data_IF_475780259474
#
_entry.id   IF_475780259474
#
_cell.length_a   1.000
_cell.length_b   1.000
_cell.length_c   1.000
_cell.angle_alpha   90.00
_cell.angle_beta   90.00
_cell.angle_gamma   90.00
#
_symmetry.space_group_name_H-M   'P 1'
#
loop_
_entity.id
_entity.type
_entity.pdbx_description
1 polymer ?
#
# COMPACT_ATOMS: atom_id res chain seq x y z
N UNK A 1 11.13 9.88 -24.24
CA UNK A 1 10.51 10.98 -22.67
C UNK A 1 9.42 11.75 -23.34
N UNK A 2 7.92 11.95 -22.15
CA UNK A 2 7.24 13.47 -22.09
C UNK A 2 7.53 13.79 -20.99
N UNK A 3 7.57 14.91 -21.18
CA UNK A 3 7.61 15.58 -19.49
C UNK A 3 6.08 16.52 -19.42
N UNK A 4 6.19 17.05 -18.17
CA UNK A 4 5.29 18.28 -17.67
C UNK A 4 6.63 18.18 -16.76
N UNK A 5 5.94 20.19 -16.70
CA UNK A 5 7.12 21.23 -16.15
C UNK A 5 6.56 22.48 -15.81
N UNK A 6 6.25 22.75 -14.30
CA UNK A 6 5.56 23.64 -13.96
C UNK A 6 6.37 25.03 -13.50
N UNK A 7 7.76 24.89 -13.75
CA UNK A 7 8.62 26.01 -13.19
C UNK A 7 9.80 26.08 -12.07
N UNK A 8 8.96 24.67 -11.67
CA UNK A 8 9.12 24.93 -10.01
C UNK A 8 9.59 23.30 -10.12
N UNK A 9 9.13 22.07 -10.48
CA UNK A 9 9.48 21.11 -10.72
C UNK A 9 9.43 20.03 -11.96
N UNK A 10 9.91 19.35 -12.54
CA UNK A 10 10.46 18.56 -13.94
C UNK A 10 10.05 17.16 -13.32
N UNK A 11 9.00 16.41 -14.19
CA UNK A 11 8.94 15.29 -14.27
C UNK A 11 9.01 14.95 -15.47
N UNK A 12 9.53 13.80 -16.02
CA UNK A 12 9.64 13.01 -17.26
C UNK A 12 9.02 11.43 -17.10
N UNK A 13 8.01 11.56 -17.90
CA UNK A 13 8.63 9.49 -18.43
C UNK A 13 8.34 8.98 -19.91
N UNK A 14 9.44 7.97 -19.26
CA UNK A 14 9.77 7.34 -20.52
C UNK A 14 8.67 6.02 -21.57
N UNK A 15 8.08 6.57 -22.45
CA UNK A 15 7.16 6.08 -23.52
C UNK A 15 7.86 4.89 -23.80
N UNK A 16 9.77 4.58 -24.04
CA UNK A 16 10.37 3.23 -24.38
C UNK A 16 9.92 2.34 -23.45
N UNK A 17 9.64 2.77 -21.84
CA UNK A 17 9.73 2.15 -20.81
C UNK A 17 8.32 2.07 -19.97
N UNK A 18 7.34 1.75 -20.77
CA UNK A 18 5.84 1.58 -20.30
C UNK A 18 5.03 2.77 -19.42
N UNK A 19 6.22 4.54 -19.96
CA UNK A 19 5.52 5.26 -19.34
C UNK A 19 6.44 5.63 -17.83
N UNK A 20 7.55 4.66 -17.30
CA UNK A 20 7.25 4.60 -16.11
C UNK A 20 8.35 6.18 -15.99
N UNK A 21 8.19 6.87 -14.56
CA UNK A 21 8.95 8.50 -14.45
C UNK A 21 10.63 7.89 -14.30
N UNK A 22 11.12 8.35 -15.27
CA UNK A 22 12.63 7.83 -15.09
C UNK A 22 13.57 9.40 -15.00
N UNK A 23 13.01 10.81 -14.86
CA UNK A 23 13.15 11.87 -14.53
C UNK A 23 12.49 12.65 -13.15
N UNK A 24 13.25 13.30 -12.60
CA UNK A 24 12.49 14.02 -11.25
C UNK A 24 13.72 15.01 -10.66
N UNK A 25 13.10 16.39 -10.90
CA UNK A 25 14.40 17.32 -10.75
C UNK A 25 13.36 18.60 -10.33
N UNK A 26 14.11 19.65 -9.10
CA UNK A 26 13.67 20.80 -9.22
C UNK A 26 14.13 21.77 -9.53
N UNK A 27 13.65 22.77 -9.85
CA UNK A 27 14.27 24.10 -10.47
C UNK A 27 15.80 24.71 -9.93
N UNK A 28 16.05 24.38 -8.82
CA UNK A 28 17.18 24.86 -7.54
C UNK A 28 18.19 24.36 -8.18
N UNK A 29 17.71 22.82 -8.53
CA UNK A 29 18.65 21.37 -8.23
C UNK A 29 18.21 20.59 -9.45
N UNK A 30 18.47 20.80 -10.46
CA UNK A 30 18.35 20.54 -11.68
C UNK A 30 18.79 19.17 -12.42
N UNK A 31 19.68 18.53 -11.70
CA UNK A 31 19.73 17.32 -11.65
C UNK A 31 18.80 16.20 -11.52
N UNK A 32 18.90 14.95 -12.58
CA UNK A 32 17.89 14.28 -12.36
C UNK A 32 18.18 13.16 -11.03
N UNK A 33 17.14 12.98 -9.98
CA UNK A 33 17.22 12.21 -8.98
C UNK A 33 16.84 11.49 -8.94
N UNK A 34 16.27 10.52 -9.95
CA UNK A 34 15.73 9.04 -9.95
C UNK A 34 16.85 7.99 -11.09
N UNK A 35 17.11 6.74 -9.94
CA UNK A 35 18.16 6.21 -10.62
C UNK A 35 17.11 5.11 -11.83
N UNK A 36 18.34 4.51 -12.18
CA UNK A 36 17.93 3.83 -13.71
C UNK A 36 18.64 3.20 -13.99
N UNK A 37 19.60 2.04 -12.95
CA UNK A 37 20.40 1.21 -13.57
C UNK A 37 19.78 0.29 -14.29
N UNK A 38 18.78 -0.57 -13.94
CA UNK A 38 18.00 -1.19 -15.15
C UNK A 38 16.51 -1.04 -14.95
N UNK A 39 15.64 -2.27 -15.16
CA UNK A 39 14.18 -1.91 -15.86
C UNK A 39 13.52 -2.25 -14.33
N UNK A 40 13.84 -2.49 -13.12
CA UNK A 40 13.79 -2.99 -12.00
C UNK A 40 13.81 -1.53 -11.17
N UNK A 41 14.15 -0.56 -11.62
CA UNK A 41 14.42 0.56 -10.20
C UNK A 41 14.36 1.92 -11.57
N UNK A 42 12.96 2.50 -10.95
CA UNK A 42 12.48 3.83 -11.66
C UNK A 42 11.55 4.42 -10.45
N UNK A 43 10.39 5.54 -10.28
CA UNK A 43 9.49 5.26 -9.97
C UNK A 43 8.18 4.44 -10.82
N UNK A 44 7.70 3.90 -10.58
CA UNK A 44 6.68 2.49 -10.94
C UNK A 44 5.71 1.55 -10.13
N UNK A 45 4.60 1.27 -11.26
CA UNK A 45 3.84 0.16 -10.41
C UNK A 45 3.83 -0.58 -10.25
N UNK A 46 4.24 -1.44 -9.24
CA UNK A 46 4.59 -3.17 -8.94
C UNK A 46 3.64 -3.63 -8.01
N UNK A 47 2.61 -4.72 -8.52
CA UNK A 47 1.89 -5.65 -8.15
C UNK A 47 2.26 -7.16 -7.94
N UNK A 48 1.73 -7.52 -6.89
CA UNK A 48 1.86 -9.12 -5.89
C UNK A 48 1.03 -9.96 -6.37
N UNK A 49 0.90 -11.14 -6.69
CA UNK A 49 -0.15 -12.19 -5.96
C UNK A 49 0.43 -12.80 -5.98
N UNK A 50 0.07 -14.13 -5.93
CA UNK A 50 -0.38 -15.88 -6.58
C UNK A 50 -0.33 -16.28 -7.70
N UNK A 51 0.48 -17.22 -8.25
CA UNK A 51 1.01 -18.60 -7.76
C UNK A 51 2.46 -17.84 -7.33
N UNK A 52 2.76 -18.98 -6.17
CA UNK A 52 4.12 -18.61 -5.50
C UNK A 52 4.93 -19.89 -5.93
N UNK A 53 5.99 -20.01 -7.14
CA UNK A 53 6.30 -19.40 -8.14
C UNK A 53 5.19 -19.51 -9.18
N UNK A 54 4.62 -18.34 -9.71
CA UNK A 54 4.49 -17.92 -11.32
C UNK A 54 4.92 -18.44 -12.44
N UNK A 55 4.29 -19.51 -13.05
CA UNK A 55 5.97 -19.77 -14.14
C UNK A 55 4.77 -20.36 -15.18
N UNK A 56 3.98 -19.53 -16.18
CA UNK A 56 3.24 -19.82 -16.97
C UNK A 56 4.32 -21.08 -18.43
N UNK A 57 3.21 -21.56 -18.66
CA UNK A 57 4.38 -22.97 -19.48
C UNK A 57 5.14 -22.37 -20.72
N UNK A 58 5.90 -22.47 -20.78
CA UNK A 58 7.16 -22.42 -21.96
C UNK A 58 7.82 -20.85 -21.28
N UNK A 59 7.86 -20.57 -20.34
CA UNK A 59 8.09 -19.62 -19.73
C UNK A 59 9.30 -19.29 -19.29
N UNK A 60 10.46 -18.73 -19.30
CA UNK A 60 11.50 -18.92 -18.67
C UNK A 60 11.58 -17.92 -17.64
N UNK A 61 11.82 -18.62 -16.15
CA UNK A 61 11.90 -17.64 -14.50
C UNK A 61 13.43 -17.69 -14.29
N UNK A 62 13.69 -16.43 -13.90
CA UNK A 62 14.94 -16.20 -13.21
C UNK A 62 14.82 -16.95 -11.73
N UNK A 63 16.04 -17.61 -11.80
CA UNK A 63 15.75 -18.22 -10.30
C UNK A 63 16.10 -17.29 -8.99
N UNK A 64 16.83 -16.66 -9.15
CA UNK A 64 16.80 -15.48 -8.20
C UNK A 64 15.46 -14.70 -7.16
N UNK A 65 14.32 -14.49 -8.22
CA UNK A 65 13.02 -14.16 -8.46
C UNK A 65 11.88 -15.20 -8.04
N UNK A 66 11.99 -16.55 -8.31
CA UNK A 66 11.54 -17.12 -7.56
C UNK A 66 9.84 -17.68 -6.59
N UNK A 67 10.68 -16.62 -5.96
CA UNK A 67 9.92 -16.40 -4.70
C UNK A 67 8.59 -15.11 -4.46
N UNK A 68 8.51 -14.17 -5.67
CA UNK A 68 8.27 -12.94 -5.71
C UNK A 68 6.58 -13.15 -6.09
N UNK A 69 6.39 -14.38 -6.77
CA UNK A 69 4.82 -14.77 -7.64
C UNK A 69 4.37 -13.85 -8.68
N UNK A 70 3.11 -13.66 -8.92
CA UNK A 70 2.50 -13.30 -10.03
C UNK A 70 3.19 -11.62 -9.27
N UNK A 71 4.27 -11.05 -10.75
CA UNK A 71 4.29 -9.67 -10.26
C UNK A 71 4.83 -8.70 -12.04
N UNK A 72 3.48 -7.94 -12.05
CA UNK A 72 3.86 -7.11 -13.44
C UNK A 72 4.39 -5.76 -12.07
N UNK A 73 5.24 -5.43 -13.09
CA UNK A 73 6.30 -4.41 -13.21
C UNK A 73 5.90 -3.30 -14.65
N UNK A 74 5.60 -1.68 -14.10
CA UNK A 74 5.73 -0.78 -15.13
C UNK A 74 6.93 -0.63 -16.44
N UNK A 75 7.92 -0.94 -15.45
CA UNK A 75 9.30 -0.40 -16.36
C UNK A 75 9.34 -1.42 -17.34
N UNK A 76 9.38 -2.61 -17.70
CA UNK A 76 10.07 -4.10 -18.21
C UNK A 76 10.65 -5.10 -17.17
N UNK A 77 10.94 -6.61 -17.94
CA UNK A 77 11.86 -7.80 -17.09
C UNK A 77 13.17 -7.43 -16.43
N UNK A 78 13.00 -8.51 -15.85
CA UNK A 78 15.18 -8.92 -15.61
C UNK A 78 15.71 -9.29 -16.65
N UNK A 79 14.92 -9.47 -17.86
CA UNK A 79 16.01 -10.06 -18.74
C UNK A 79 16.36 -8.63 -19.95
N UNK A 80 15.37 -7.31 -19.63
CA UNK A 80 15.39 -6.43 -20.53
C UNK A 80 14.84 -5.84 -21.47
N UNK A 81 13.28 -6.83 -21.18
CA UNK A 81 12.19 -6.59 -22.64
C UNK A 81 11.25 -5.46 -21.57
N UNK A 82 11.56 -4.15 -22.61
CA UNK A 82 11.13 -3.15 -21.63
C UNK A 82 8.86 -3.23 -21.77
N UNK A 83 8.04 -2.86 -21.21
CA UNK A 83 7.02 -2.78 -21.33
C UNK A 83 5.99 -1.64 -22.24
N UNK A 84 5.08 -1.83 -23.07
CA UNK A 84 4.64 -1.74 -23.98
C UNK A 84 3.25 -0.38 -23.69
N UNK A 85 3.68 0.85 -24.03
CA UNK A 85 2.70 1.70 -24.03
C UNK A 85 1.88 1.72 -25.47
N UNK A 86 0.65 1.60 -24.55
CA UNK A 86 -0.89 1.42 -25.76
C UNK A 86 -1.11 2.61 -26.07
N UNK A 87 -1.64 3.92 -24.85
CA UNK A 87 -1.69 5.35 -25.15
C UNK A 87 -0.89 6.22 -23.85
N UNK A 88 -1.08 7.49 -24.70
CA UNK A 88 0.03 8.41 -24.45
C UNK A 88 -1.07 10.01 -24.45
N UNK A 89 -1.07 10.74 -23.70
CA UNK A 89 -1.78 12.52 -23.52
C UNK A 89 -0.67 13.44 -22.99
N UNK A 90 -0.50 14.11 -23.50
CA UNK A 90 0.01 15.34 -22.64
C UNK A 90 0.03 16.76 -23.18
N UNK A 91 -0.74 17.25 -22.56
CA UNK A 91 -1.34 18.55 -22.82
C UNK A 91 -0.68 19.87 -22.09
N UNK A 92 -0.01 19.28 -21.12
CA UNK A 92 1.30 20.74 -20.52
C UNK A 92 0.11 21.21 -18.68
N UNK A 93 -0.39 20.10 -18.62
CA UNK A 93 -1.53 20.45 -17.65
C UNK A 93 -1.45 18.69 -16.53
N UNK A 94 -1.52 18.17 -17.57
CA UNK A 94 -1.72 16.35 -17.15
C UNK A 94 -1.07 15.52 -18.09
N UNK A 95 -0.50 14.31 -17.62
CA UNK A 95 0.30 13.52 -18.53
C UNK A 95 0.02 12.65 -18.11
N UNK A 96 -0.75 11.68 -19.33
CA UNK A 96 -1.58 10.46 -19.22
C UNK A 96 -0.30 9.17 -19.65
N UNK A 97 -0.50 7.99 -19.05
CA UNK A 97 0.29 7.38 -19.79
C UNK A 97 -0.98 5.65 -19.56
N UNK A 98 -0.83 4.87 -20.70
CA UNK A 98 -1.63 3.41 -20.33
C UNK A 98 -0.53 2.94 -21.13
N UNK A 99 0.08 1.08 -19.99
CA UNK A 99 0.96 0.26 -21.24
C UNK A 99 0.27 -1.06 -20.43
N UNK A 100 0.62 -2.10 -20.96
CA UNK A 100 0.87 -3.30 -20.96
C UNK A 100 2.11 -3.70 -20.07
N UNK A 101 1.99 -3.53 -18.99
CA UNK A 101 3.41 -3.95 -17.88
C UNK A 101 4.04 -5.11 -18.29
N UNK A 102 5.37 -6.00 -18.01
CA UNK A 102 5.77 -6.97 -18.02
C UNK A 102 6.28 -7.60 -16.62
N UNK A 103 6.27 -8.86 -16.72
CA UNK A 103 6.26 -9.92 -15.18
C UNK A 103 8.12 -9.68 -14.91
N UNK A 104 8.39 -9.05 -13.84
CA UNK A 104 9.92 -8.64 -13.72
C UNK A 104 10.13 -10.12 -13.96
N UNK A 105 10.01 -11.62 -13.20
CA UNK A 105 11.04 -12.61 -12.79
C UNK A 105 10.70 -13.36 -14.55
N UNK A 106 9.94 -12.61 -15.31
CA UNK A 106 10.27 -14.04 -16.54
C UNK A 106 10.56 -13.64 -17.45
N UNK A 107 10.67 -14.18 -18.91
CA UNK A 107 11.63 -13.33 -19.62
C UNK A 107 10.18 -13.16 -20.94
N UNK A 108 10.19 -12.26 -21.43
CA UNK A 108 9.69 -11.70 -22.16
C UNK A 108 7.84 -12.27 -22.13
N UNK A 109 7.48 -11.94 -20.82
CA UNK A 109 6.06 -12.33 -20.37
C UNK A 109 5.25 -11.20 -20.24
N UNK A 110 4.69 -10.31 -20.79
CA UNK A 110 3.80 -9.45 -20.60
C UNK A 110 2.37 -10.03 -19.60
N UNK A 111 2.04 -8.85 -18.47
CA UNK A 111 1.10 -8.83 -17.82
C UNK A 111 -0.19 -9.15 -18.16
N UNK A 112 -0.77 -9.97 -17.40
CA UNK A 112 -2.54 -9.81 -17.93
C UNK A 112 -3.42 -8.85 -17.35
N UNK A 113 -2.67 -7.40 -17.64
CA UNK A 113 -3.15 -6.04 -16.88
C UNK A 113 -2.92 -4.66 -17.65
N UNK A 114 -3.45 -3.68 -17.00
CA UNK A 114 -3.07 -2.77 -17.80
C UNK A 114 -3.10 -1.75 -16.71
N UNK A 115 -2.06 -0.78 -16.80
CA UNK A 115 -1.62 0.27 -16.09
C UNK A 115 -1.83 1.62 -16.39
N UNK A 116 -2.38 2.38 -15.78
CA UNK A 116 -3.22 3.63 -16.42
C UNK A 116 -2.26 4.56 -15.32
N UNK A 117 -1.89 6.07 -15.59
CA UNK A 117 -1.09 7.10 -15.03
C UNK A 117 -1.96 8.12 -15.15
N UNK A 118 -2.08 8.96 -14.14
CA UNK A 118 -2.52 10.72 -14.66
C UNK A 118 -1.36 11.35 -13.66
N UNK A 119 -0.31 12.06 -14.19
CA UNK A 119 0.53 12.80 -13.74
C UNK A 119 0.16 14.63 -14.03
N UNK A 120 -0.15 15.25 -12.46
CA UNK A 120 -0.44 16.60 -12.81
C UNK A 120 0.81 17.53 -11.63
N UNK A 121 1.13 18.63 -11.46
CA UNK A 121 1.79 19.13 -10.92
C UNK A 121 1.45 20.33 -9.95
N UNK A 122 1.73 20.65 -8.76
CA UNK A 122 1.53 22.07 -8.13
C UNK A 122 2.43 22.23 -7.48
N UNK A 123 2.42 23.57 -7.84
CA UNK A 123 4.08 24.02 -7.22
C UNK A 123 5.29 22.82 -7.20
N UNK A 124 5.44 22.53 -5.94
CA UNK A 124 6.91 21.72 -5.81
C UNK A 124 6.30 20.49 -5.78
N UNK A 125 5.19 20.38 -6.00
CA UNK A 125 3.92 18.82 -5.57
C UNK A 125 3.87 18.20 -6.93
N UNK A 126 4.06 16.94 -7.08
CA UNK A 126 3.71 15.54 -7.94
C UNK A 126 2.75 15.57 -7.90
N UNK A 127 1.63 15.07 -8.08
CA UNK A 127 0.25 14.19 -8.12
C UNK A 127 0.40 13.10 -9.16
N UNK A 128 0.12 11.71 -8.73
CA UNK A 128 0.28 10.96 -9.73
C UNK A 128 -0.95 9.86 -8.72
N UNK A 129 -2.53 9.56 -9.83
CA UNK A 129 -3.34 8.69 -10.04
C UNK A 129 -2.77 7.19 -10.83
N UNK A 130 -3.24 6.32 -10.11
CA UNK A 130 -2.62 5.05 -10.65
C UNK A 130 -3.88 4.59 -10.35
N UNK A 131 -4.12 3.15 -11.82
CA UNK A 131 -5.03 2.50 -12.03
C UNK A 131 -4.27 1.03 -12.50
N UNK A 132 -4.98 0.14 -11.73
CA UNK A 132 -4.33 -1.50 -11.92
C UNK A 132 -6.10 -2.20 -12.86
N UNK A 133 -5.97 -2.53 -13.71
CA UNK A 133 -7.10 -3.35 -14.28
C UNK A 133 -6.67 -4.44 -14.73
N UNK A 134 -6.91 -5.60 -13.69
CA UNK A 134 -6.13 -6.28 -13.91
C UNK A 134 -7.73 -7.86 -14.41
N UNK A 135 -6.81 -8.46 -15.76
CA UNK A 135 -7.56 -8.62 -16.52
C UNK A 135 -7.21 -10.85 -16.81
N UNK A 136 -6.51 -11.23 -15.40
CA UNK A 136 -5.79 -12.53 -15.36
C UNK A 136 -6.77 -13.69 -15.87
N UNK A 137 -6.93 -14.69 -16.61
CA UNK A 137 -7.47 -15.92 -16.99
C UNK A 137 -7.61 -16.50 -15.88
N UNK A 138 -6.82 -16.50 -15.18
CA UNK A 138 -6.39 -17.64 -13.62
C UNK A 138 -7.58 -16.99 -12.68
N UNK A 139 -8.83 -17.41 -12.45
CA UNK A 139 -9.87 -16.89 -11.31
C UNK A 139 -9.17 -17.63 -9.88
N UNK A 140 -8.36 -17.98 -9.52
CA UNK A 140 -8.09 -18.54 -8.47
C UNK A 140 -7.91 -17.39 -7.34
N UNK A 141 -8.53 -17.71 -6.32
CA UNK A 141 -8.29 -16.65 -5.34
C UNK A 141 -6.70 -16.86 -4.57
N UNK A 142 -6.00 -16.19 -4.54
CA UNK A 142 -4.55 -16.03 -4.03
C UNK A 142 -4.71 -15.16 -2.65
N UNK A 143 -3.74 -15.15 -2.05
CA UNK A 143 -3.57 -14.84 -0.84
C UNK A 143 -3.44 -13.48 -0.36
N UNK A 144 -3.62 -12.59 0.13
CA UNK A 144 -3.61 -11.30 0.03
C UNK A 144 -2.05 -10.86 0.41
N UNK A 145 -1.18 -10.46 -0.80
CA UNK A 145 -0.20 -9.49 -0.68
C UNK A 145 0.61 -8.04 -0.46
N UNK A 146 1.99 -7.90 -0.17
CA UNK A 146 2.33 -6.35 -0.44
C UNK A 146 2.40 -6.00 -1.40
N UNK A 147 1.59 -4.39 -1.93
CA UNK A 147 1.72 -3.80 -2.68
C UNK A 147 2.67 -3.11 -2.24
N UNK A 148 3.29 -2.60 -3.70
CA UNK A 148 4.19 -1.15 -3.79
C UNK A 148 3.57 -0.13 -4.71
N UNK A 149 2.52 1.04 -4.11
CA UNK A 149 2.12 1.97 -4.75
C UNK A 149 2.82 3.68 -4.53
N UNK A 150 3.74 3.45 -5.77
CA UNK A 150 4.13 2.55 -6.47
C UNK A 150 6.10 2.19 -5.94
N UNK A 151 6.49 1.91 -6.50
CA UNK A 151 8.10 1.64 -5.85
C UNK A 151 8.76 2.85 -6.54
N UNK A 152 9.50 4.00 -5.93
CA UNK A 152 9.93 4.85 -5.80
C UNK A 152 11.44 4.44 -5.74
N UNK A 153 12.11 4.64 -6.98
CA UNK A 153 14.07 4.48 -6.43
C UNK A 153 14.44 5.81 -7.03
N UNK A 154 15.69 6.49 -6.01
CA UNK A 154 16.33 7.37 -6.43
C UNK A 154 18.15 7.78 -6.08
N UNK A 155 18.31 8.51 -6.83
CA UNK A 155 20.22 7.94 -6.91
C UNK A 155 20.37 7.72 -4.99
N UNK A 156 22.13 7.37 -4.90
CA UNK A 156 22.09 7.11 -3.37
C UNK A 156 22.45 8.56 -2.75
N UNK A 157 22.56 9.79 -3.39
CA UNK A 157 23.04 10.51 -2.35
C UNK A 157 21.79 11.10 -1.53
N UNK A 158 20.23 10.68 -2.27
CA UNK A 158 19.30 10.86 -1.26
C UNK A 158 19.17 9.60 -0.11
N UNK A 159 19.86 9.12 0.42
CA UNK A 159 20.11 7.49 1.25
C UNK A 159 19.42 7.91 2.69
N UNK A 160 19.23 8.84 3.15
CA UNK A 160 18.42 8.72 4.66
C UNK A 160 16.71 8.82 3.88
N UNK A 161 16.47 7.20 4.98
CA UNK A 161 14.42 7.22 5.27
C UNK A 161 14.35 8.15 6.15
N UNK A 162 13.72 8.97 5.77
CA UNK A 162 13.34 10.10 6.91
C UNK A 162 11.51 9.72 7.39
N UNK A 163 10.97 9.61 8.36
CA UNK A 163 9.53 9.67 8.81
C UNK A 163 9.70 10.01 10.22
N UNK A 164 8.10 10.36 10.62
CA UNK A 164 7.69 10.71 12.04
C UNK A 164 7.11 8.36 12.50
N UNK A 165 7.94 7.99 13.69
CA UNK A 165 7.73 7.09 13.52
C UNK A 165 7.07 6.69 15.14
N UNK A 166 6.71 8.13 16.17
CA UNK A 166 6.45 7.70 17.61
C UNK A 166 4.90 7.59 17.29
N UNK A 167 4.70 7.49 19.02
CA UNK A 167 3.06 7.40 19.18
C UNK A 167 2.28 8.51 19.32
N UNK A 168 2.62 9.90 19.04
CA UNK A 168 1.88 10.96 18.80
C UNK A 168 2.12 11.39 17.83
N UNK A 169 1.59 11.07 16.56
CA UNK A 169 1.98 11.71 15.12
C UNK A 169 0.85 12.89 15.04
N UNK A 170 1.53 13.90 13.81
CA UNK A 170 1.07 15.42 14.03
C UNK A 170 1.29 16.44 15.13
N UNK A 171 2.11 16.11 16.27
CA UNK A 171 2.02 17.05 17.26
C UNK A 171 3.55 17.20 17.02
N UNK A 172 4.38 17.58 15.99
CA UNK A 172 5.30 17.64 15.90
C UNK A 172 6.67 17.17 16.51
N UNK A 173 6.65 16.11 17.12
CA UNK A 173 7.98 15.25 17.17
C UNK A 173 8.54 15.02 16.59
N UNK A 174 9.93 14.59 17.04
CA UNK A 174 11.22 14.05 16.15
C UNK A 174 11.11 13.30 15.13
N UNK A 175 11.74 13.55 14.39
CA UNK A 175 11.53 12.24 13.10
C UNK A 175 12.78 11.24 13.12
N UNK A 176 12.49 10.05 12.65
CA UNK A 176 13.34 9.28 12.73
C UNK A 176 14.12 8.95 11.63
N UNK A 177 15.34 8.85 11.43
CA UNK A 177 16.18 7.73 10.65
C UNK A 177 16.37 6.56 10.45
N UNK A 178 15.03 5.75 9.32
CA UNK A 178 14.96 4.63 9.63
C UNK A 178 16.19 3.99 8.98
N UNK A 179 16.77 2.89 9.48
CA UNK A 179 18.58 2.15 8.78
C UNK A 179 18.09 1.11 8.45
N UNK A 180 18.09 0.34 7.31
CA UNK A 180 18.51 -0.87 6.53
C UNK A 180 20.12 -1.46 6.93
N UNK A 181 20.22 -2.75 6.57
CA UNK A 181 21.34 -3.17 5.98
C UNK A 181 21.14 -4.31 4.58
N UNK A 182 21.83 -3.67 3.69
CA UNK A 182 21.89 -4.06 2.71
C UNK A 182 22.70 -5.25 2.14
N UNK A 183 23.32 -6.21 3.22
CA UNK A 183 24.20 -7.09 3.26
C UNK A 183 23.07 -8.29 3.26
N UNK A 184 22.27 -7.75 3.53
CA UNK A 184 21.05 -8.95 4.15
C UNK A 184 20.41 -9.09 2.83
N UNK A 185 19.93 -11.22 2.81
CA UNK A 185 19.16 -11.29 1.51
C UNK A 185 18.07 -10.40 0.72
N UNK A 186 17.54 -10.06 2.05
CA UNK A 186 16.42 -8.66 1.59
C UNK A 186 16.89 -7.54 2.23
N UNK A 187 17.75 -6.37 1.15
CA UNK A 187 17.90 -5.24 1.94
C UNK A 187 17.13 -3.70 2.28
N UNK A 188 15.54 -4.32 1.83
CA UNK A 188 14.90 -3.47 2.28
C UNK A 188 14.12 -3.67 4.00
N UNK A 189 14.00 -2.42 4.71
CA UNK A 189 13.70 -2.38 5.97
C UNK A 189 12.17 -2.15 5.59
N UNK A 190 11.16 -2.76 6.37
CA UNK A 190 9.47 -2.36 6.59
C UNK A 190 8.98 -0.87 7.62
N UNK A 191 8.92 -0.30 7.84
CA UNK A 191 8.61 1.11 8.79
C UNK A 191 7.26 1.48 9.26
N UNK A 192 6.42 1.69 10.23
CA UNK A 192 5.53 2.04 10.69
C UNK A 192 5.66 3.56 10.56
N UNK A 193 5.15 4.28 9.41
CA UNK A 193 5.28 5.73 9.82
C UNK A 193 3.77 6.39 10.09
N UNK A 194 4.17 6.50 11.17
CA UNK A 194 2.43 6.99 11.86
C UNK A 194 2.27 8.71 11.58
N UNK A 195 2.55 9.61 10.92
CA UNK A 195 2.13 10.46 9.84
C UNK A 195 1.94 9.77 8.43
N UNK A 196 1.71 8.83 8.38
CA UNK A 196 0.90 8.65 6.49
C UNK A 196 2.33 9.04 5.60
N UNK A 197 3.54 9.64 5.56
CA UNK A 197 4.15 10.00 4.73
C UNK A 197 5.70 9.31 4.95
N UNK A 198 6.79 9.46 4.59
CA UNK A 198 8.03 9.07 4.49
C UNK A 198 9.03 9.80 3.23
N UNK A 199 10.14 9.87 3.72
CA UNK A 199 11.10 11.07 3.02
C UNK A 199 12.31 10.07 2.42
N UNK A 200 12.93 10.21 1.42
CA UNK A 200 14.49 9.90 1.07
C UNK A 200 15.09 11.65 0.63
N UNK A 201 16.16 11.93 1.53
CA UNK A 201 16.73 13.15 1.65
C UNK A 201 18.41 13.06 1.78
N UNK A 202 19.13 13.67 1.21
CA UNK A 202 20.39 13.91 1.67
C UNK A 202 21.26 14.24 3.02
N UNK A 203 22.39 14.31 3.66
CA UNK A 203 22.75 15.21 4.22
C UNK A 203 22.98 16.64 4.65
N UNK A 204 21.93 17.23 3.76
CA UNK A 204 21.51 18.53 3.65
C UNK A 204 20.30 18.41 3.86
N UNK A 205 19.28 17.67 4.35
CA UNK A 205 17.90 17.49 4.67
C UNK A 205 16.91 17.80 2.93
N UNK A 206 17.54 17.83 2.23
CA UNK A 206 16.48 18.30 0.83
C UNK A 206 16.47 16.95 0.33
N UNK A 207 15.35 16.69 -0.59
CA UNK A 207 14.92 15.29 -1.38
C UNK A 207 13.41 15.47 -1.54
N UNK A 208 13.28 14.34 -1.74
CA UNK A 208 11.99 13.70 -2.28
C UNK A 208 11.19 12.97 -0.86
N UNK A 209 9.78 13.67 -0.82
CA UNK A 209 8.54 13.08 0.22
C UNK A 209 7.85 12.16 -0.59
N UNK A 210 7.09 11.50 -0.09
CA UNK A 210 6.17 10.74 -0.43
C UNK A 210 5.01 10.07 0.77
N UNK A 211 3.40 10.31 0.42
CA UNK A 211 3.01 9.85 0.72
C UNK A 211 1.64 9.48 -0.41
N UNK A 212 0.47 8.50 0.28
CA UNK A 212 -0.02 7.76 -0.68
C UNK A 212 -1.26 7.20 0.09
N UNK A 213 -2.37 7.20 -0.83
CA UNK A 213 -4.06 6.59 0.02
C UNK A 213 -4.84 6.54 -1.11
N UNK A 214 -6.02 6.45 -1.68
CA UNK A 214 -7.02 6.33 -2.49
C UNK A 214 -7.51 7.59 -2.96
N UNK A 215 -7.20 8.78 -2.68
CA UNK A 215 -6.99 10.39 -3.16
C UNK A 215 -5.89 11.25 -2.49
N UNK A 216 -5.66 12.03 -3.65
CA UNK A 216 -4.88 13.18 -2.90
C UNK A 216 -5.07 14.03 -2.05
N UNK A 217 -6.13 14.33 -1.02
CA UNK A 217 -6.36 14.60 -0.11
C UNK A 217 -6.68 13.73 1.36
N UNK A 218 -6.29 12.36 0.94
CA UNK A 218 -6.86 11.73 1.88
C UNK A 218 -5.77 10.46 1.67
N UNK A 219 -3.95 10.77 2.47
CA UNK A 219 -3.52 9.83 2.00
C UNK A 219 -3.35 9.29 3.58
N UNK A 220 -3.40 8.29 3.65
CA UNK A 220 -3.61 7.26 4.75
C UNK A 220 -3.34 6.07 4.86
N UNK A 221 -1.64 5.58 3.87
CA UNK A 221 -1.03 4.48 4.47
C UNK A 221 -0.10 4.48 4.80
N UNK A 222 0.25 4.22 6.04
CA UNK A 222 1.33 4.09 7.66
C UNK A 222 2.81 3.37 7.25
N UNK A 223 2.14 2.29 5.94
CA UNK A 223 3.40 1.30 6.33
C UNK A 223 4.13 1.32 4.91
N UNK A 224 5.73 1.25 4.92
CA UNK A 224 6.70 2.38 3.90
C UNK A 224 7.51 0.65 3.59
N UNK A 225 7.84 0.36 3.67
CA UNK A 225 8.85 -0.07 2.80
C UNK A 225 9.83 0.48 1.86
N UNK A 226 11.48 0.64 2.49
CA UNK A 226 12.37 1.15 1.87
C UNK A 226 14.29 1.03 2.73
N UNK A 227 15.01 1.99 2.01
CA UNK A 227 16.22 1.67 2.30
C UNK A 227 17.39 2.21 1.20
N UNK A 228 18.65 1.96 1.56
CA UNK A 228 19.54 1.92 0.79
C UNK A 228 19.97 0.67 0.53
N UNK A 229 20.49 0.73 -1.13
CA UNK A 229 20.67 0.01 -1.54
C UNK A 229 22.64 0.34 -1.96
N UNK A 230 23.75 -0.53 -1.33
CA UNK A 230 25.09 -0.44 -1.88
C UNK A 230 25.55 1.31 -0.75
N UNK A 231 26.45 1.56 -1.54
CA UNK A 231 27.19 3.15 -1.10
C UNK A 231 26.58 4.09 -1.21
N UNK A 232 26.21 4.89 0.10
CA UNK A 232 25.44 6.17 -0.11
C UNK A 232 26.10 7.92 -1.00
N UNK A 233 25.74 8.49 -1.48
CA UNK A 233 26.47 9.72 -1.96
C UNK A 233 26.47 10.00 -3.57
N UNK A 234 26.08 8.73 -4.54
CA UNK A 234 26.18 8.49 -5.94
C UNK A 234 24.98 9.75 -6.23
N UNK A 235 25.60 10.81 -7.73
CA UNK A 235 24.68 11.38 -7.90
C UNK A 235 24.50 10.85 -9.36
N UNK A 236 24.99 9.44 -10.16
CA UNK A 236 24.61 9.07 -11.32
C UNK A 236 23.52 8.27 -10.98
N UNK A 237 22.61 8.33 -12.41
CA UNK A 237 21.53 7.80 -12.43
C UNK A 237 21.57 6.58 -13.02
N UNK A 238 22.94 5.87 -13.31
CA UNK A 238 22.81 4.69 -13.88
C UNK A 238 23.80 3.88 -12.90
N UNK A 239 23.74 4.44 -11.84
CA UNK A 239 25.01 3.46 -10.79
C UNK A 239 24.20 2.39 -10.04
N UNK A 240 24.59 1.43 -9.70
CA UNK A 240 24.02 0.29 -9.26
C UNK A 240 23.75 0.72 -7.54
N UNK A 241 24.09 1.32 -6.95
CA UNK A 241 23.81 1.82 -5.94
C UNK A 241 22.44 3.01 -5.44
N UNK A 242 21.34 2.68 -4.73
CA UNK A 242 20.11 3.11 -4.71
C UNK A 242 19.61 3.39 -3.40
N UNK A 243 18.57 4.52 -3.12
CA UNK A 243 17.83 4.38 -2.42
C UNK A 243 16.32 4.41 -2.82
N UNK A 244 15.40 3.47 -2.15
CA UNK A 244 14.15 3.06 -2.28
C UNK A 244 13.13 3.12 -1.22
N UNK A 245 12.11 3.65 -2.16
CA UNK A 245 10.71 4.14 -0.84
C UNK A 245 9.47 3.13 -1.79
N UNK A 246 8.88 2.75 -0.78
CA UNK A 246 7.66 2.40 -1.64
C UNK A 246 6.40 2.36 -0.17
N UNK A 247 5.46 3.19 -0.23
CA UNK A 247 3.98 3.29 0.64
C UNK A 247 3.98 1.60 0.16
N UNK A 248 3.18 1.08 1.25
CA UNK A 248 2.77 -0.45 0.90
C UNK A 248 1.14 -0.41 1.76
N UNK A 249 0.72 -1.17 0.90
CA UNK A 249 -0.86 -1.74 1.18
C UNK A 249 -0.47 -3.38 1.02
N UNK A 250 -1.52 -4.04 2.28
CA UNK A 250 -1.48 -5.19 1.52
C UNK A 250 -2.97 -5.72 1.05
N UNK A 251 -3.07 -6.39 0.11
CA UNK A 251 -4.53 -6.67 -0.40
C UNK A 251 -4.42 -7.91 -1.40
N UNK A 252 -5.72 -8.05 -1.38
CA UNK A 252 -6.17 -9.47 -2.16
C UNK A 252 -6.92 -8.69 -3.73
N UNK A 253 -5.88 -8.98 -4.58
CA UNK A 253 -5.48 -8.94 -5.97
C UNK A 253 -6.45 -9.69 -6.61
N UNK A 254 -7.58 -9.77 -6.33
CA UNK A 254 -8.31 -10.47 -7.77
C UNK A 254 -8.25 -10.15 -8.87
N UNK A 255 -8.68 -11.55 -9.51
CA UNK A 255 -8.32 -11.74 -11.15
C UNK A 255 -9.00 -10.44 -12.00
N UNK A 256 -9.77 -9.98 -11.73
CA UNK A 256 -10.61 -8.86 -12.30
C UNK A 256 -10.70 -8.05 -11.65
N UNK A 257 -9.88 -7.28 -10.14
CA UNK A 257 -9.71 -6.11 -9.97
C UNK A 257 -9.75 -4.81 -10.73
N UNK A 258 -10.15 -3.94 -10.38
CA UNK A 258 -9.77 -2.63 -10.69
C UNK A 258 -9.13 -1.74 -9.68
N UNK A 259 -7.91 -1.17 -9.81
CA UNK A 259 -7.22 -0.92 -8.16
C UNK A 259 -7.00 0.36 -8.39
N UNK A 260 -7.26 1.03 -7.77
CA UNK A 260 -7.16 3.07 -8.29
C UNK A 260 -6.50 3.33 -6.89
N UNK A 261 -5.47 4.33 -6.57
CA UNK A 261 -4.51 4.53 -5.89
C UNK A 261 -4.20 6.03 -6.12
N UNK A 262 -3.39 6.98 -5.25
CA UNK A 262 -3.16 8.17 -5.38
C UNK A 262 -1.74 8.48 -4.75
N UNK A 263 -0.90 8.42 -5.41
CA UNK A 263 0.55 9.16 -4.98
C UNK A 263 1.04 10.73 -4.88
N UNK A 264 1.12 11.15 -3.72
CA UNK A 264 1.81 12.86 -3.84
C UNK A 264 3.14 12.67 -3.64
N UNK A 265 4.08 12.97 -4.16
CA UNK A 265 5.30 13.51 -3.91
C UNK A 265 5.49 15.08 -3.92
N UNK A 266 6.61 15.06 -3.08
CA UNK A 266 6.79 17.41 -3.41
C UNK A 266 8.82 16.94 -3.05
N UNK A 267 8.78 17.97 -3.39
CA UNK A 267 10.76 18.50 -3.52
C UNK A 267 10.65 19.36 -2.38
N UNK A 268 12.06 19.32 -1.63
CA UNK A 268 12.09 20.53 -0.54
C UNK A 268 13.15 20.00 0.57
N UNK A 269 13.08 20.90 0.94
CA UNK A 269 13.55 20.46 2.78
C UNK A 269 12.83 19.62 3.61
N UNK A 270 13.58 19.04 4.64
CA UNK A 270 12.96 17.89 5.18
C UNK A 270 11.35 18.36 5.63
N UNK A 271 11.84 19.67 6.61
CA UNK A 271 10.72 20.54 7.54
C UNK A 271 9.57 20.51 6.25
N UNK A 272 10.22 21.19 5.14
CA UNK A 272 8.66 21.76 3.91
C UNK A 272 7.78 20.62 3.99
N UNK A 273 9.02 18.88 3.19
CA UNK A 273 7.96 17.87 3.23
C UNK A 273 7.14 17.69 4.08
N UNK A 274 7.70 17.58 5.84
CA UNK A 274 6.58 16.86 6.57
C UNK A 274 5.25 18.12 6.64
N UNK A 275 5.62 19.62 6.17
CA UNK A 275 4.75 20.32 6.73
C UNK A 275 3.47 19.94 5.57
N UNK A 276 3.95 19.89 3.76
CA UNK A 276 3.16 19.08 2.90
C UNK A 276 2.71 18.20 2.91
N UNK A 277 3.10 16.82 3.34
CA UNK A 277 2.79 15.66 3.25
C UNK A 277 1.48 15.49 4.62
N UNK A 278 1.58 16.15 5.75
CA UNK A 278 0.91 16.03 6.81
C UNK A 278 -0.27 17.04 6.65
N UNK A 279 -0.45 18.16 6.14
CA UNK A 279 -1.73 18.61 5.47
C UNK A 279 -2.65 17.83 4.51
N UNK A 280 -2.11 16.51 3.93
CA UNK A 280 -2.81 15.70 3.12
C UNK A 280 -3.10 14.30 3.87
N UNK A 281 -2.39 14.26 4.81
CA UNK A 281 -2.83 12.95 5.84
C UNK A 281 -4.05 13.18 6.54
N UNK A 282 -4.80 11.28 6.19
CA UNK A 282 -6.25 11.41 7.21
C UNK A 282 -5.93 11.41 8.66
N UNK A 283 -6.82 12.45 9.12
CA UNK A 283 -7.23 12.34 10.40
C UNK A 283 -8.28 12.07 11.03
N UNK A 284 -8.96 11.59 10.50
CA UNK A 284 -10.52 11.07 11.14
C UNK A 284 -10.37 9.51 10.85
N UNK A 285 -11.38 9.25 12.05
CA UNK A 285 -11.52 7.93 12.67
C UNK A 285 -11.56 6.92 11.52
N UNK A 286 -11.07 6.03 11.26
CA UNK A 286 -10.83 5.11 9.90
C UNK A 286 -12.72 4.17 10.12
N UNK A 287 -13.28 4.65 8.88
CA UNK A 287 -13.95 3.63 8.04
C UNK A 287 -14.31 2.48 7.16
N UNK A 288 -14.32 1.49 7.31
CA UNK A 288 -14.39 0.41 6.16
C UNK A 288 -15.52 0.14 6.04
N UNK A 289 -16.01 0.33 4.65
CA UNK A 289 -17.96 0.35 3.63
C UNK A 289 -17.22 -0.75 2.68
N UNK A 290 -17.35 -2.22 2.90
CA UNK A 290 -17.43 -3.25 2.25
C UNK A 290 -18.54 -3.04 1.03
N UNK A 291 -18.38 -1.76 0.25
CA UNK A 291 -19.14 -1.56 -0.73
C UNK A 291 -19.20 -2.12 -2.36
N UNK A 292 -17.78 -2.17 -2.61
CA UNK A 292 -17.30 -2.62 -3.76
C UNK A 292 -15.74 -3.11 -3.74
N UNK A 293 -15.89 -3.52 -2.73
CA UNK A 293 -14.31 -3.94 -2.62
C UNK A 293 -14.38 -4.48 -0.48
N UNK A 294 -13.09 -4.80 -0.42
CA UNK A 294 -12.77 -5.51 1.12
C UNK A 294 -12.46 -4.26 1.58
N UNK A 295 -11.78 -3.12 1.52
CA UNK A 295 -11.53 -1.63 1.69
C UNK A 295 -9.74 -2.87 2.18
N UNK A 296 -9.13 -3.51 1.47
CA UNK A 296 -8.17 -3.93 2.01
C UNK A 296 -8.04 -4.72 3.12
N UNK A 297 -9.41 -5.30 3.64
CA UNK A 297 -9.31 -6.35 4.75
C UNK A 297 -8.91 -7.88 3.73
N UNK A 298 -8.43 -8.47 4.55
CA UNK A 298 -8.33 -10.07 4.14
C UNK A 298 -8.65 -11.30 5.01
N UNK A 299 -8.63 -12.17 4.63
CA UNK A 299 -9.01 -13.20 5.82
C UNK A 299 -7.26 -13.85 5.47
N UNK A 300 -7.59 -14.82 7.14
CA UNK A 300 -6.50 -15.57 7.23
C UNK A 300 -7.14 -16.79 8.02
N UNK A 301 -7.06 -18.36 7.61
CA UNK A 301 -7.44 -19.20 8.37
C UNK A 301 -8.56 -19.86 8.19
N UNK A 302 -9.25 -19.26 7.00
CA UNK A 302 -10.48 -19.65 5.86
C UNK A 302 -10.74 -19.32 5.02
N UNK A 303 -11.84 -18.98 4.24
CA UNK A 303 -12.70 -19.17 3.17
C UNK A 303 -12.86 -17.79 3.06
N UNK A 304 -12.29 -16.87 1.88
CA UNK A 304 -13.13 -15.71 1.61
C UNK A 304 -14.18 -15.39 0.53
N UNK A 305 -15.34 -15.38 0.83
CA UNK A 305 -16.68 -15.41 -0.43
C UNK A 305 -16.58 -14.87 -1.53
N UNK A 306 -15.12 -13.95 -1.66
CA UNK A 306 -14.82 -13.32 -3.25
C UNK A 306 -15.45 -11.41 -3.03
N UNK A 307 -14.97 -10.87 -4.16
CA UNK A 307 -15.08 -9.77 -4.05
C UNK A 307 -16.69 -9.06 -3.61
N UNK A 308 -16.30 -8.23 -2.70
CA UNK A 308 -18.23 -7.64 -1.98
C UNK A 308 -18.19 -6.63 -4.32
N UNK A 309 -19.43 -7.03 -4.35
CA UNK A 309 -20.51 -6.60 -5.06
C UNK A 309 -21.96 -5.97 -5.31
N UNK A 310 -22.46 -6.30 -3.96
CA UNK A 310 -24.11 -5.75 -3.04
C UNK A 310 -23.60 -4.77 -1.84
N UNK A 311 -22.34 -4.76 -1.59
CA UNK A 311 -22.40 -3.84 -0.67
C UNK A 311 -21.97 -4.66 0.68
N UNK A 312 -21.67 -6.26 0.38
CA UNK A 312 -21.95 -6.77 1.39
C UNK A 312 -20.12 -7.86 1.66
N UNK A 313 -19.65 -7.74 1.90
CA UNK A 313 -18.49 -8.84 2.39
C UNK A 313 -18.98 -10.00 2.74
N UNK A 314 -18.78 -11.63 2.64
CA UNK A 314 -19.37 -12.53 2.77
C UNK A 314 -17.92 -13.61 3.39
N UNK A 315 -18.43 -14.22 5.02
CA UNK A 315 -17.12 -15.04 4.65
C UNK A 315 -17.80 -16.46 5.28
N UNK A 316 -17.53 -17.42 4.39
CA UNK A 316 -17.96 -18.52 5.06
C UNK A 316 -17.42 -18.79 6.00
N UNK A 317 -17.97 -19.58 7.21
CA UNK A 317 -17.32 -19.68 8.06
C UNK A 317 -17.71 -21.47 8.77
N UNK A 318 -18.56 -22.22 7.69
CA UNK A 318 -18.28 -23.81 7.92
C UNK A 318 -17.37 -24.66 8.32
N UNK A 319 -16.39 -24.31 7.42
CA UNK A 319 -14.75 -24.68 7.35
C UNK A 319 -13.58 -23.91 8.00
N UNK A 320 -12.87 -24.23 8.88
CA UNK A 320 -11.46 -23.31 9.49
C UNK A 320 -12.31 -22.45 10.57
N UNK A 321 -10.97 -21.70 10.83
CA UNK A 321 -11.16 -20.62 12.52
C UNK A 321 -11.17 -19.16 11.18
N UNK A 322 -11.62 -18.96 10.37
CA UNK A 322 -11.18 -17.54 9.82
C UNK A 322 -10.88 -16.05 10.68
N UNK A 323 -9.87 -15.38 10.12
CA UNK A 323 -9.48 -14.32 10.99
C UNK A 323 -9.41 -13.12 9.81
N UNK A 324 -10.45 -12.08 10.23
CA UNK A 324 -10.65 -10.73 9.12
C UNK A 324 -9.30 -10.25 9.88
N UNK A 325 -8.05 -9.79 8.67
CA UNK A 325 -7.45 -8.69 9.17
C UNK A 325 -7.34 -7.19 8.46
N UNK A 326 -7.93 -6.05 9.16
CA UNK A 326 -7.74 -5.16 8.84
C UNK A 326 -6.88 -4.21 8.86
N UNK A 327 -6.45 -3.17 7.03
CA UNK A 327 -5.43 -2.56 6.68
C UNK A 327 -4.62 -1.86 8.21
N UNK A 328 -3.13 -1.65 8.06
CA UNK A 328 -2.79 -0.55 9.09
C UNK A 328 -3.13 0.87 8.91
N UNK A 329 -3.37 0.99 10.07
CA UNK A 329 -4.31 2.41 9.91
C UNK A 329 -3.74 3.19 11.41
N UNK A 330 -3.44 4.53 12.00
CA UNK A 330 -2.93 4.65 13.11
C UNK A 330 -3.85 5.86 13.16
N UNK A 331 -4.36 5.74 14.95
CA UNK A 331 -5.22 6.39 15.39
C UNK A 331 -5.00 6.24 17.21
N UNK A 332 -5.45 7.49 17.62
CA UNK A 332 -5.16 7.36 19.70
C UNK A 332 -6.24 6.60 19.86
N UNK A 333 -5.78 5.70 20.95
CA UNK A 333 -6.92 4.95 21.43
C UNK A 333 -8.26 6.16 22.24
N UNK A 334 -7.40 7.04 23.09
CA UNK A 334 -8.50 8.47 23.67
C UNK A 334 -9.24 8.59 22.65
N UNK A 335 -9.09 8.68 21.56
CA UNK A 335 -9.99 9.47 20.48
C UNK A 335 -11.06 8.61 19.90
N UNK A 336 -10.82 7.29 19.91
CA UNK A 336 -11.72 5.92 19.72
C UNK A 336 -12.52 4.79 20.84
N UNK A 337 -13.30 5.51 21.23
CA UNK A 337 -13.85 4.95 22.23
C UNK A 337 -14.46 3.37 22.02
N UNK A 338 -15.19 3.18 21.06
CA UNK A 338 -16.20 2.31 20.16
C UNK A 338 -15.78 2.06 19.05
N UNK A 339 -16.05 0.51 18.40
CA UNK A 339 -16.16 0.12 17.37
C UNK A 339 -17.66 0.00 17.17
N UNK A 340 -18.01 0.28 15.69
CA UNK A 340 -19.35 -0.32 15.41
C UNK A 340 -18.71 -1.18 14.29
N UNK A 341 -20.02 -2.27 14.31
CA UNK A 341 -19.68 -3.44 13.44
C UNK A 341 -21.64 -3.51 12.72
N UNK A 342 -21.03 -3.44 11.73
CA UNK A 342 -22.73 -3.94 10.74
C UNK A 342 -22.12 -5.08 10.20
N UNK A 343 -23.09 -6.14 10.94
CA UNK A 343 -22.67 -7.72 10.37
C UNK A 343 -24.27 -8.65 10.91
N UNK A 344 -24.16 -9.47 9.38
CA UNK A 344 -25.49 -10.21 9.84
C UNK A 344 -24.47 -12.00 10.40
N UNK A 345 -25.08 -12.40 11.49
CA UNK A 345 -24.33 -13.79 11.26
C UNK A 345 -25.60 -15.25 11.51
N UNK A 346 -25.56 -16.01 10.50
CA UNK A 346 -25.73 -17.41 10.48
C UNK A 346 -25.20 -18.06 11.10
N UNK A 347 -25.43 -18.86 12.45
CA UNK A 347 -24.65 -19.75 12.99
C UNK A 347 -24.90 -19.91 14.29
N UNK A 348 -24.29 -20.68 15.15
CA UNK A 348 -24.58 -21.27 16.66
C UNK A 348 -24.85 -19.72 17.17
N UNK A 349 -25.30 -19.50 18.53
CA UNK A 349 -25.24 -18.38 18.89
C UNK A 349 -23.98 -18.09 20.11
N UNK A 350 -22.66 -17.85 19.52
CA UNK A 350 -21.88 -17.84 20.22
C UNK A 350 -21.03 -16.46 19.93
N UNK A 351 -19.84 -15.97 21.03
CA UNK A 351 -19.25 -14.67 21.01
C UNK A 351 -18.22 -14.60 19.61
N UNK A 352 -18.43 -13.47 19.10
CA UNK A 352 -17.07 -12.74 18.26
C UNK A 352 -16.00 -12.89 18.71
N UNK A 353 -15.14 -12.24 18.48
CA UNK A 353 -13.88 -11.62 19.06
C UNK A 353 -13.50 -10.57 18.24
N UNK A 354 -13.30 -9.24 18.68
CA UNK A 354 -12.67 -8.01 18.13
C UNK A 354 -11.09 -7.98 18.90
N UNK A 355 -10.10 -8.14 18.16
CA UNK A 355 -8.86 -7.62 18.23
C UNK A 355 -8.18 -6.75 18.20
N UNK A 356 -6.85 -5.87 18.41
CA UNK A 356 -6.23 -4.70 17.76
C UNK A 356 -4.80 -4.93 18.37
N UNK A 357 -4.02 -4.04 17.95
CA UNK A 357 -2.64 -4.16 17.67
C UNK A 357 -2.13 -2.62 18.44
N UNK A 358 -1.17 -2.36 18.67
CA UNK A 358 -0.52 -1.05 19.12
C UNK A 358 0.63 -0.70 18.62
N UNK A 359 1.42 0.07 18.29
CA UNK A 359 2.60 0.50 17.74
C UNK A 359 3.49 -0.49 18.57
N UNK A 360 4.86 -0.71 17.80
CA UNK A 360 5.58 -1.66 17.88
C UNK A 360 4.94 -3.29 18.10
N UNK A 361 3.84 -3.53 18.21
CA UNK A 361 3.43 -5.12 18.18
C UNK A 361 3.46 -5.81 16.54
N UNK A 362 3.99 -6.92 17.33
CA UNK A 362 4.21 -7.90 15.82
C UNK A 362 3.09 -8.70 15.13
N UNK A 363 2.29 -9.11 16.65
CA UNK A 363 0.78 -9.55 16.05
C UNK A 363 0.29 -9.48 16.92
N UNK A 364 -0.94 -9.50 17.08
CA UNK A 364 -2.25 -9.48 17.87
C UNK A 364 -2.41 -10.70 18.80
N UNK A 365 -2.72 -10.28 20.16
CA UNK A 365 -2.70 -10.76 21.48
C UNK A 365 -3.97 -10.87 22.33
N UNK A 366 -4.07 -12.11 22.41
CA UNK A 366 -5.30 -12.48 23.40
C UNK A 366 -5.29 -10.92 24.32
N UNK A 367 -4.21 -10.62 25.44
CA UNK A 367 -4.73 -9.73 26.14
C UNK A 367 -5.66 -8.44 25.37
N UNK A 368 -4.90 -7.90 24.12
CA UNK A 368 -5.33 -6.78 23.71
C UNK A 368 -6.85 -7.32 22.45
N UNK A 369 -8.00 -8.28 23.26
CA UNK A 369 -9.17 -8.29 22.89
C UNK A 369 -10.26 -8.39 23.30
N UNK A 370 -11.71 -7.65 22.70
CA UNK A 370 -12.69 -7.95 23.54
C UNK A 370 -13.92 -8.85 22.93
N UNK A 371 -14.54 -9.64 23.56
CA UNK A 371 -15.74 -10.87 23.28
C UNK A 371 -16.75 -9.45 22.96
N UNK A 372 -17.32 -9.75 21.60
CA UNK A 372 -18.39 -9.52 21.29
C UNK A 372 -19.60 -10.64 20.74
N UNK A 373 -21.25 -9.77 20.57
CA UNK A 373 -21.81 -10.88 20.48
C UNK A 373 -22.95 -10.41 19.12
N UNK A 374 -22.90 -10.99 17.87
CA UNK A 374 -23.76 -10.54 16.62
C UNK A 374 -24.84 -11.53 17.12
N UNK A 375 -26.10 -11.03 17.01
CA UNK A 375 -27.35 -11.45 16.94
C UNK A 375 -27.73 -12.87 15.93
N UNK A 376 -27.35 -14.25 16.35
CA UNK A 376 -27.82 -15.22 15.26
C UNK A 376 -29.18 -15.35 14.71
N UNK A 377 -29.56 -14.48 13.96
CA UNK A 377 -30.51 -14.30 13.41
C UNK A 377 -30.86 -14.06 11.67
N UNK A 378 -29.73 -14.08 11.33
CA UNK A 378 -29.52 -14.19 9.87
C UNK A 378 -29.45 -12.47 9.60
N UNK A 379 -29.84 -11.41 10.35
CA UNK A 379 -30.18 -9.95 9.88
C UNK A 379 -28.98 -9.62 10.25
N UNK A 380 -28.87 -8.22 9.03
CA UNK A 380 -27.84 -7.24 9.55
C UNK A 380 -28.38 -6.33 10.62
N UNK A 381 -27.12 -6.65 11.66
CA UNK A 381 -27.22 -6.06 13.19
C UNK A 381 -26.13 -4.48 12.94
N UNK A 382 -26.52 -3.44 13.76
CA UNK A 382 -25.38 -2.32 14.42
C UNK A 382 -24.75 -2.91 15.38
N UNK A 383 -23.44 -4.25 15.99
CA UNK A 383 -23.37 -3.68 17.23
C UNK A 383 -22.32 -3.13 17.16
N UNK A 384 -22.08 -2.66 18.94
CA UNK A 384 -21.30 -1.60 19.15
C UNK A 384 -20.29 -2.25 19.95
N UNK A 385 -19.29 -2.23 20.05
CA UNK A 385 -18.29 -2.41 20.99
C UNK A 385 -17.35 -1.73 22.01
N UNK A 386 -17.52 -2.03 22.86
CA UNK A 386 -16.96 -0.36 23.69
C UNK A 386 -15.37 -0.95 24.29
N UNK A 387 -14.69 -0.08 24.00
CA UNK A 387 -13.29 -0.31 24.28
C UNK A 387 -12.66 0.69 24.85
N UNK A 388 -13.15 1.56 24.76
CA UNK A 388 -12.54 2.48 26.31
C UNK A 388 -11.93 1.93 27.55
N UNK A 389 -13.01 1.26 28.37
CA UNK A 389 -12.74 0.76 29.59
C UNK A 389 -11.42 -0.32 29.75
N UNK A 390 -11.20 -0.87 28.52
CA UNK A 390 -10.39 -1.80 28.59
C UNK A 390 -9.18 -1.59 28.90
N UNK A 391 -8.08 -2.17 30.14
CA UNK A 391 -7.18 -1.36 30.16
C UNK A 391 -5.79 -1.44 29.80
N UNK A 392 -6.10 -2.79 28.34
CA UNK A 392 -5.22 -2.98 27.32
C UNK A 392 -5.71 -2.05 26.13
N UNK A 393 -6.26 -0.88 25.83
CA UNK A 393 -6.66 -0.77 24.96
C UNK A 393 -6.52 0.75 25.20
N UNK A 394 -5.00 1.19 24.98
CA UNK A 394 -4.34 2.73 25.29
C UNK A 394 -3.44 3.05 24.17
N UNK A 395 -2.56 4.18 24.24
CA UNK A 395 -1.75 4.76 23.14
C UNK A 395 -2.06 4.36 21.25
N UNK A 396 -1.32 4.16 20.97
CA UNK A 396 -1.25 4.39 19.05
C UNK A 396 -2.10 2.93 18.71
N UNK A 397 -3.10 3.21 18.40
CA UNK A 397 -3.57 1.71 17.57
C UNK A 397 -2.80 1.81 16.43
N UNK A 398 -2.89 0.16 15.47
CA UNK A 398 -2.23 0.22 14.56
C UNK A 398 -3.28 -0.59 13.41
N UNK A 399 -3.84 -1.44 14.29
CA UNK A 399 -4.99 -2.17 13.52
C UNK A 399 -5.96 -2.93 14.13
N UNK A 400 -6.91 -3.58 13.61
CA UNK A 400 -7.99 -4.43 13.68
C UNK A 400 -7.90 -6.11 13.61
N UNK A 401 -8.28 -6.95 14.17
CA UNK A 401 -8.62 -8.26 13.20
C UNK A 401 -9.80 -8.57 14.19
N UNK A 402 -11.35 -9.64 13.33
CA UNK A 402 -12.16 -9.78 13.72
C UNK A 402 -12.12 -11.37 13.66
N UNK A 403 -12.38 -11.85 14.86
CA UNK A 403 -12.36 -13.71 14.70
C UNK A 403 -14.06 -13.92 14.53
N UNK A 404 -14.55 -14.69 13.66
CA UNK A 404 -16.30 -14.57 13.88
C UNK A 404 -16.46 -15.82 14.42
N UNK A 405 -17.54 -15.97 15.34
CA UNK A 405 -17.94 -17.14 16.10
C UNK A 405 -17.33 -18.72 15.21
N UNK A 406 -17.49 -18.97 16.33
CA UNK A 406 -17.05 -20.47 15.73
C UNK A 406 -18.40 -21.24 14.96
N UNK A 407 -18.39 -21.09 13.43
CA UNK A 407 -19.51 -21.47 12.70
C UNK A 407 -19.58 -23.20 13.00
N UNK A 408 -18.80 -24.37 13.18
CA UNK A 408 -19.09 -25.44 12.98
C UNK A 408 -20.28 -26.09 12.61
N UNK A 409 -20.76 -25.47 11.74
CA UNK A 409 -22.43 -26.12 11.51
C UNK A 409 -22.08 -25.81 9.67
N UNK A 410 -23.16 -26.30 9.05
CA UNK A 410 -23.22 -26.24 7.37
C UNK A 410 -24.04 -24.32 7.61
N UNK A 411 -23.60 -23.63 6.48
CA UNK A 411 -24.32 -22.87 6.24
C UNK A 411 -23.55 -21.52 7.02
N UNK A 412 -22.95 -21.69 7.64
CA UNK A 412 -22.28 -21.08 8.94
C UNK A 412 -22.02 -19.66 8.08
N UNK A 413 -21.83 -18.28 8.18
CA UNK A 413 -21.60 -17.30 7.41
C UNK A 413 -21.74 -16.18 8.11
N UNK A 414 -20.43 -15.44 8.17
CA UNK A 414 -20.56 -13.72 8.35
C UNK A 414 -20.77 -13.10 7.49
N UNK A 415 -21.42 -12.00 7.56
CA UNK A 415 -21.19 -11.12 6.49
C UNK A 415 -21.23 -10.00 7.31
N UNK A 416 -20.75 -8.85 6.48
CA UNK A 416 -20.38 -7.43 6.73
C UNK A 416 -20.93 -6.33 5.53
N UNK A 417 -21.02 -5.42 6.26
CA UNK A 417 -21.54 -4.18 5.21
C UNK A 417 -20.61 -2.63 5.65
N UNK A 418 -20.28 -2.50 6.93
CA UNK A 418 -18.59 -1.63 7.27
C UNK A 418 -18.25 -2.51 8.31
N UNK A 419 -16.66 -1.56 9.32
CA UNK A 419 -16.33 -1.44 10.46
C UNK A 419 -16.02 -0.06 10.95
N UNK A 420 -16.65 0.43 11.41
CA UNK A 420 -16.77 1.68 11.93
C UNK A 420 -15.88 2.55 13.28
N UNK A 421 -14.55 3.00 13.36
CA UNK A 421 -14.15 3.51 14.37
C UNK A 421 -14.31 4.52 15.03
N UNK A 422 -15.00 4.76 16.52
CA UNK A 422 -15.67 5.70 16.37
C UNK A 422 -15.83 6.54 17.80
N UNK A 423 -15.55 7.80 18.37
CA UNK A 423 -15.41 8.48 19.54
C UNK A 423 -16.73 7.88 21.02
N UNK A 424 -17.31 7.19 20.57
CA UNK A 424 -18.33 6.65 21.59
C UNK A 424 -19.43 8.38 21.63
N UNK A 425 -20.89 7.53 22.02
CA UNK A 425 -21.55 8.62 22.21
C UNK A 425 -21.96 9.05 23.47
#
# INVERSE_FOLDING_TARGET
>A
MSFLDNGTVKIGADLALGGAITWLSHKERPDNLINSHDLGRQIQMSHYSGPVPFHPEGATLKPEWRTIGWNPIQTGDVFGHPSRVLEHHNDGNQLYVKCVPMHWPLDNVPGECVFEIWTTLDGPTVIMRFRATNARPDQTLYPARNQELPAVYVISALHRFMSYTGERPFTGGDLTHVTNDFHKPWPWTEQTCTESWAALVGDDDWGVGVASGDNCDNCDICIFHGGLFGKAGSREVRDSPTTYLAPVRKEVFDHDIVYDYTTVMTLGTLAEIRARLTARAVRELPTWAFANGRSHWYVIGGVDGGLPRDGLWTIPCEQGMPSLIGPVRCWRAEDAAEIAIEASWNGPAEPARLRWRCLGDRDFSDERSVPFTIPADGMLNRVVVPLAAHPAYQGLITGLRIDPPPGRQPQARLTLRAVVVQRGR
#
